data_IF_902919259352
#
_entry.id   IF_902919259352
#
_cell.length_a   1.000
_cell.length_b   1.000
_cell.length_c   1.000
_cell.angle_alpha   90.00
_cell.angle_beta   90.00
_cell.angle_gamma   90.00
#
_symmetry.space_group_name_H-M   'P 1'
#
loop_
_entity.id
_entity.type
_entity.pdbx_description
1 polymer ?
#
# COMPACT_ATOMS: atom_id res chain seq x y z
N UNK A 1 44.18 50.27 47.03
CA UNK A 1 42.87 49.84 46.96
C UNK A 1 42.90 49.63 45.72
N UNK A 2 42.84 48.15 45.16
CA UNK A 2 42.54 46.86 45.23
C UNK A 2 41.12 47.04 44.49
N UNK A 3 40.71 46.57 43.56
CA UNK A 3 39.66 46.02 42.65
C UNK A 3 39.79 45.04 42.18
N UNK A 4 39.20 44.04 42.68
CA UNK A 4 39.06 42.54 41.28
C UNK A 4 39.04 42.21 40.20
N UNK A 5 39.71 41.77 39.50
CA UNK A 5 40.07 41.44 38.28
C UNK A 5 39.07 40.35 38.21
N UNK A 6 38.20 39.88 37.37
CA UNK A 6 37.19 38.45 37.70
C UNK A 6 37.27 38.65 35.86
N UNK A 7 38.34 37.29 35.90
CA UNK A 7 38.48 36.51 34.52
C UNK A 7 37.44 35.86 34.05
N UNK A 8 36.83 35.99 32.84
CA UNK A 8 35.91 35.30 32.24
C UNK A 8 36.72 34.13 31.79
N UNK A 9 36.16 33.08 32.35
CA UNK A 9 37.05 31.84 32.02
C UNK A 9 36.19 31.88 30.62
N UNK A 10 36.89 31.32 29.67
CA UNK A 10 36.35 30.64 28.65
C UNK A 10 35.76 29.06 28.29
N UNK A 11 34.80 29.06 28.17
CA UNK A 11 34.15 27.73 28.20
C UNK A 11 35.10 26.77 26.76
N UNK A 12 36.09 26.44 27.02
CA UNK A 12 36.58 24.97 26.44
C UNK A 12 34.98 24.29 25.48
N UNK A 13 34.41 24.45 24.56
CA UNK A 13 33.88 23.72 23.63
C UNK A 13 34.71 22.50 23.54
N UNK A 14 34.33 21.24 24.59
CA UNK A 14 34.89 20.48 24.32
C UNK A 14 34.05 19.46 23.26
N UNK A 15 34.99 19.84 21.77
CA UNK A 15 34.51 18.89 20.61
C UNK A 15 34.26 17.25 21.10
N UNK A 16 32.88 17.24 21.85
CA UNK A 16 32.51 15.50 22.24
C UNK A 16 32.83 15.09 20.62
N UNK A 17 33.93 13.75 20.90
CA UNK A 17 34.03 12.76 19.64
C UNK A 17 32.71 12.13 19.95
N UNK A 18 31.82 12.56 19.06
CA UNK A 18 30.64 11.26 18.90
C UNK A 18 31.53 9.92 18.22
N UNK A 19 32.36 9.36 19.17
CA UNK A 19 32.53 7.88 18.96
C UNK A 19 31.66 6.74 18.18
N UNK A 20 31.47 6.89 17.01
CA UNK A 20 30.58 5.75 16.65
C UNK A 20 30.94 4.45 17.00
N UNK A 21 30.21 4.28 18.14
CA UNK A 21 30.37 2.80 19.18
C UNK A 21 29.38 2.71 18.33
N UNK A 22 29.50 2.10 17.01
CA UNK A 22 28.31 1.23 16.63
C UNK A 22 28.94 0.88 15.60
N UNK A 23 30.23 0.77 15.18
CA UNK A 23 30.75 -0.49 14.26
C UNK A 23 30.28 -1.90 15.40
N UNK A 24 29.36 -2.62 15.68
CA UNK A 24 29.28 -3.65 15.48
C UNK A 24 29.72 -3.90 14.10
N UNK A 25 30.85 -4.63 14.34
CA UNK A 25 31.43 -4.95 12.77
C UNK A 25 30.43 -5.71 12.08
N UNK A 26 30.39 -5.47 10.61
CA UNK A 26 29.21 -5.86 9.84
C UNK A 26 29.59 -7.67 9.66
N UNK A 27 30.77 -8.06 10.19
CA UNK A 27 31.28 -9.39 10.06
C UNK A 27 30.63 -10.25 10.68
N UNK A 28 30.66 -9.92 12.13
CA UNK A 28 30.16 -10.41 13.59
C UNK A 28 27.79 -10.35 13.25
N UNK A 29 27.70 -9.64 12.55
CA UNK A 29 26.22 -9.40 12.25
C UNK A 29 26.12 -10.23 11.11
N UNK A 30 26.60 -10.56 10.22
CA UNK A 30 27.06 -11.67 8.77
C UNK A 30 27.21 -12.84 9.59
N UNK A 31 27.81 -13.05 10.64
CA UNK A 31 27.80 -14.55 11.25
C UNK A 31 27.28 -14.87 12.39
N UNK A 32 26.18 -14.36 12.64
CA UNK A 32 25.18 -14.62 13.51
C UNK A 32 23.70 -14.66 12.95
N UNK A 33 23.95 -14.46 11.18
CA UNK A 33 22.82 -15.05 11.07
C UNK A 33 22.68 -16.46 10.40
N UNK A 34 21.65 -17.28 11.14
CA UNK A 34 21.37 -18.78 10.66
C UNK A 34 21.77 -19.13 8.92
N UNK A 35 22.29 -19.98 9.05
CA UNK A 35 23.01 -20.35 7.20
C UNK A 35 21.63 -20.55 6.35
N UNK A 36 20.17 -21.07 6.83
CA UNK A 36 19.42 -20.98 6.49
C UNK A 36 18.15 -19.42 5.91
N UNK A 37 18.67 -18.94 6.36
CA UNK A 37 18.92 -16.98 6.16
C UNK A 37 19.34 -16.54 5.39
N UNK A 38 20.92 -16.71 5.34
CA UNK A 38 21.93 -16.57 4.28
C UNK A 38 21.78 -17.48 2.98
N UNK A 39 20.94 -18.72 2.73
CA UNK A 39 20.16 -18.83 1.49
C UNK A 39 19.39 -17.98 1.07
N UNK A 40 18.21 -17.72 2.14
CA UNK A 40 16.97 -17.19 1.07
C UNK A 40 16.88 -15.44 0.85
N UNK A 41 18.54 -14.69 1.95
CA UNK A 41 18.55 -13.53 1.70
C UNK A 41 19.76 -13.54 0.84
N UNK A 42 19.43 -12.79 -0.29
CA UNK A 42 20.51 -12.08 -1.52
C UNK A 42 21.90 -11.99 -0.70
N UNK A 43 21.88 -10.84 0.36
CA UNK A 43 23.57 -10.43 0.87
C UNK A 43 22.79 -10.59 2.24
N UNK A 44 23.94 -11.43 3.42
CA UNK A 44 23.06 -10.95 4.64
C UNK A 44 23.10 -10.10 5.39
N UNK A 45 23.60 -8.89 5.20
CA UNK A 45 23.58 -7.26 5.04
C UNK A 45 22.52 -6.47 4.68
N UNK A 46 22.05 -7.21 3.71
CA UNK A 46 20.49 -6.98 3.12
C UNK A 46 19.42 -7.46 3.83
N UNK A 47 19.47 -8.62 4.53
CA UNK A 47 18.15 -9.06 5.86
C UNK A 47 18.23 -8.10 7.10
N UNK A 48 19.45 -7.36 7.23
CA UNK A 48 19.68 -6.26 8.44
C UNK A 48 19.20 -4.99 7.82
N UNK A 49 19.21 -4.73 6.93
CA UNK A 49 18.26 -3.59 5.99
C UNK A 49 17.06 -3.81 6.13
N UNK A 50 16.39 -5.63 5.35
CA UNK A 50 15.15 -5.17 5.90
C UNK A 50 14.55 -5.64 7.23
N UNK A 51 14.93 -5.83 8.13
CA UNK A 51 14.96 -6.00 9.60
C UNK A 51 14.86 -4.66 9.77
N UNK A 52 15.49 -3.69 9.68
CA UNK A 52 15.44 -2.40 9.65
C UNK A 52 14.14 -1.48 9.42
N UNK A 53 13.72 -2.22 8.23
CA UNK A 53 12.09 -1.50 7.48
C UNK A 53 11.01 -2.45 8.44
N UNK A 54 11.45 -3.57 9.07
CA UNK A 54 10.02 -4.23 10.23
C UNK A 54 10.37 -3.25 11.42
N UNK A 55 11.35 -3.57 11.89
CA UNK A 55 11.16 -2.12 13.02
C UNK A 55 10.84 -0.89 12.99
N UNK A 56 11.21 0.03 11.62
CA UNK A 56 10.13 1.16 11.11
C UNK A 56 8.67 0.95 11.48
N UNK A 57 8.29 -0.58 11.41
CA UNK A 57 7.00 -0.79 11.32
C UNK A 57 6.20 -0.55 9.74
N UNK A 58 6.98 -0.74 9.10
CA UNK A 58 6.63 -0.90 7.12
C UNK A 58 5.72 -1.90 6.88
N UNK A 59 4.73 -1.76 5.88
CA UNK A 59 3.88 -2.86 5.52
C UNK A 59 4.90 -4.02 4.90
N UNK A 60 3.93 -5.27 4.72
CA UNK A 60 5.04 -5.99 4.36
C UNK A 60 4.52 -5.47 3.16
N UNK A 61 3.43 -5.14 2.14
CA UNK A 61 3.81 -5.01 0.74
C UNK A 61 5.01 -3.66 0.44
N UNK A 62 5.05 -2.70 1.29
CA UNK A 62 6.31 -1.61 1.23
C UNK A 62 7.59 -2.31 1.23
N UNK A 63 7.92 -3.16 2.32
CA UNK A 63 8.67 -4.09 2.74
C UNK A 63 9.27 -5.37 1.17
N UNK A 64 8.29 -5.47 1.03
CA UNK A 64 8.40 -6.09 -0.68
C UNK A 64 8.93 -5.55 -1.67
N UNK A 65 7.93 -4.30 -1.99
CA UNK A 65 8.19 -3.08 -3.05
C UNK A 65 10.10 -2.57 -2.87
N UNK A 66 10.08 -2.16 -1.60
CA UNK A 66 11.73 -2.01 -1.16
C UNK A 66 12.58 -2.88 -1.75
N UNK A 67 12.38 -4.39 -1.22
CA UNK A 67 13.51 -5.24 -1.51
C UNK A 67 13.17 -5.66 -2.83
N UNK A 68 12.84 -5.56 -3.45
CA UNK A 68 12.83 -5.71 -5.18
C UNK A 68 13.28 -4.70 -6.02
N UNK A 69 13.19 -3.17 -5.55
CA UNK A 69 13.91 -1.83 -6.10
C UNK A 69 15.45 -1.80 -5.84
N UNK A 70 15.85 -2.35 -4.55
CA UNK A 70 16.80 -2.31 -4.05
C UNK A 70 18.03 -3.74 -4.63
N UNK A 71 17.03 -4.77 -4.80
CA UNK A 71 17.85 -5.59 -5.48
C UNK A 71 18.22 -5.09 -7.22
N UNK A 72 16.96 -4.84 -7.69
CA UNK A 72 17.17 -4.02 -9.13
C UNK A 72 18.62 -3.04 -8.97
N UNK A 73 18.86 -1.96 -8.19
CA UNK A 73 19.64 -1.10 -8.09
C UNK A 73 20.87 -1.90 -7.33
N UNK A 74 20.86 -3.09 -7.31
CA UNK A 74 22.20 -4.36 -6.42
C UNK A 74 23.15 -4.26 -8.34
N UNK A 75 22.50 -4.44 -9.15
CA UNK A 75 22.41 -5.08 -10.00
C UNK A 75 23.06 -3.86 -11.12
N UNK A 76 23.12 -2.99 -10.58
CA UNK A 76 23.75 -1.98 -11.53
C UNK A 76 25.36 -1.41 -9.99
N UNK A 77 24.90 -1.47 -9.25
CA UNK A 77 25.68 -1.59 -8.18
C UNK A 77 27.27 -2.06 -7.99
N UNK A 78 27.10 -3.57 -8.29
CA UNK A 78 28.29 -5.06 -8.68
C UNK A 78 28.17 -5.05 -10.19
N UNK A 79 29.32 -5.18 -10.23
CA UNK A 79 29.80 -5.10 -11.94
C UNK A 79 29.53 -6.28 -12.22
N UNK A 80 29.03 -6.31 -13.60
CA UNK A 80 28.66 -7.39 -14.61
C UNK A 80 30.07 -7.61 -15.22
N UNK A 81 31.03 -7.84 -14.34
CA UNK A 81 32.08 -9.00 -14.74
C UNK A 81 31.22 -10.34 -14.67
N UNK A 82 30.96 -11.22 -15.67
CA UNK A 82 30.71 -12.23 -16.02
C UNK A 82 29.45 -13.13 -14.96
N UNK A 83 28.45 -12.09 -15.45
CA UNK A 83 27.20 -13.49 -15.24
C UNK A 83 27.47 -13.94 -13.50
N UNK A 84 28.22 -13.02 -12.74
CA UNK A 84 27.66 -13.38 -11.18
C UNK A 84 26.37 -13.41 -10.76
N UNK A 85 26.25 -14.82 -10.62
CA UNK A 85 24.72 -14.73 -10.50
C UNK A 85 24.06 -14.34 -9.06
N UNK A 86 23.07 -13.73 -8.60
CA UNK A 86 22.77 -12.97 -8.03
C UNK A 86 23.25 -14.20 -6.20
N UNK A 87 23.04 -15.42 -6.64
CA UNK A 87 23.68 -15.75 -5.60
C UNK A 87 25.71 -15.76 -5.31
N UNK A 88 26.14 -15.80 -6.20
CA UNK A 88 27.66 -14.97 -6.04
C UNK A 88 27.69 -13.54 -5.93
N UNK A 89 26.85 -13.09 -5.56
CA UNK A 89 26.89 -11.38 -5.20
C UNK A 89 26.35 -11.41 -3.85
N UNK A 90 25.87 -12.53 -2.93
CA UNK A 90 25.89 -13.10 -1.69
C UNK A 90 27.02 -12.34 -0.60
N UNK A 91 28.12 -13.13 -1.80
CA UNK A 91 29.57 -13.74 -1.06
C UNK A 91 30.11 -12.04 -0.84
N UNK A 92 29.74 -11.44 -1.79
CA UNK A 92 30.61 -10.20 -1.57
C UNK A 92 30.11 -9.47 -0.21
N UNK A 93 31.71 -8.75 0.09
CA UNK A 93 31.69 -7.98 1.85
C UNK A 93 30.86 -6.81 1.85
N UNK A 94 29.96 -6.39 2.71
CA UNK A 94 29.49 -5.15 2.65
C UNK A 94 30.15 -4.01 2.74
N UNK A 95 31.16 -4.27 2.45
CA UNK A 95 32.26 -2.52 2.75
C UNK A 95 32.92 -2.70 1.13
N UNK A 96 32.28 -3.51 0.34
CA UNK A 96 32.85 -4.01 -1.08
C UNK A 96 31.16 -2.99 -2.35
N UNK A 97 30.27 -3.55 -1.56
CA UNK A 97 29.33 -3.20 -1.71
C UNK A 97 29.04 -1.21 -1.43
N UNK A 98 29.17 -0.85 -0.05
CA UNK A 98 29.37 0.17 0.54
C UNK A 98 29.77 1.11 -0.51
N UNK A 99 31.28 1.00 -0.74
CA UNK A 99 32.18 1.42 -1.48
C UNK A 99 31.42 1.60 -2.93
N UNK A 100 30.99 1.00 -3.93
CA UNK A 100 30.20 0.87 -4.62
C UNK A 100 28.69 1.25 -5.11
N UNK A 101 28.50 1.32 -3.99
CA UNK A 101 26.97 1.97 -3.94
C UNK A 101 27.44 3.54 -3.75
N UNK A 102 28.06 4.31 -2.90
CA UNK A 102 28.47 5.88 -2.94
C UNK A 102 28.06 6.40 -4.63
N UNK A 103 26.90 7.61 -4.05
CA UNK A 103 26.28 8.11 -5.45
C UNK A 103 27.79 8.84 -5.75
N UNK A 104 28.73 9.43 -5.48
CA UNK A 104 30.20 9.99 -6.29
C UNK A 104 30.57 8.93 -6.95
N UNK A 105 30.35 7.53 -6.90
CA UNK A 105 30.74 6.67 -8.40
C UNK A 105 29.86 7.15 -9.48
N UNK A 106 28.69 7.55 -9.49
CA UNK A 106 27.57 8.08 -10.87
C UNK A 106 27.06 6.45 -10.87
N UNK A 107 27.31 5.64 -10.22
CA UNK A 107 25.90 4.52 -10.47
C UNK A 107 24.64 4.53 -9.78
N UNK A 108 23.97 5.67 -9.25
CA UNK A 108 23.08 6.00 -9.08
C UNK A 108 22.60 6.78 -9.98
N UNK A 109 23.16 7.48 -10.86
CA UNK A 109 23.06 7.91 -12.30
C UNK A 109 22.62 6.93 -13.72
N UNK A 110 23.28 6.15 -13.53
CA UNK A 110 23.34 4.82 -14.26
C UNK A 110 22.35 4.29 -14.19
N UNK A 111 21.49 3.90 -12.96
CA UNK A 111 20.09 3.06 -12.62
C UNK A 111 19.56 4.04 -12.69
N UNK A 112 19.19 5.16 -12.28
CA UNK A 112 18.16 6.32 -12.41
C UNK A 112 17.81 6.35 -14.05
N UNK A 113 19.10 6.14 -14.99
CA UNK A 113 18.53 6.23 -16.25
C UNK A 113 18.08 5.22 -17.00
N UNK A 114 18.39 4.08 -16.16
CA UNK A 114 17.63 3.20 -16.58
C UNK A 114 16.41 2.93 -16.12
N UNK A 115 15.76 3.94 -15.51
CA UNK A 115 14.25 3.59 -15.06
C UNK A 115 13.50 4.42 -16.28
N UNK A 116 14.18 5.04 -16.96
CA UNK A 116 13.29 6.10 -17.80
C UNK A 116 11.95 5.52 -18.81
N UNK A 117 11.61 4.41 -18.99
CA UNK A 117 10.85 3.27 -19.58
C UNK A 117 9.70 3.55 -18.53
N UNK A 118 9.63 3.45 -17.33
CA UNK A 118 8.78 2.85 -16.48
C UNK A 118 8.13 4.24 -15.93
N UNK A 119 6.67 3.57 -15.25
CA UNK A 119 5.68 5.36 -14.97
C UNK A 119 6.51 5.89 -13.77
N UNK A 120 5.94 7.30 -13.51
CA UNK A 120 6.39 8.22 -13.21
C UNK A 120 6.16 7.49 -11.24
N UNK A 121 4.74 6.71 -10.85
CA UNK A 121 4.66 6.14 -9.86
C UNK A 121 5.30 5.28 -8.98
N UNK A 122 5.66 4.30 -10.25
CA UNK A 122 6.77 2.89 -9.93
C UNK A 122 8.54 3.46 -9.86
N UNK A 123 8.96 4.82 -10.77
CA UNK A 123 10.24 5.46 -10.69
C UNK A 123 10.16 6.37 -9.26
N UNK A 124 9.07 7.08 -8.76
CA UNK A 124 9.23 7.51 -7.65
C UNK A 124 9.29 6.71 -6.19
N UNK A 125 8.41 5.39 -6.66
CA UNK A 125 8.67 4.06 -5.47
C UNK A 125 9.94 3.38 -5.29
N UNK A 126 10.50 3.07 -6.12
CA UNK A 126 12.09 2.96 -6.99
C UNK A 126 12.92 3.26 -5.71
N UNK A 127 13.01 5.37 -6.46
CA UNK A 127 13.75 6.09 -5.46
C UNK A 127 13.65 6.34 -4.08
N UNK A 128 12.60 5.90 -3.43
CA UNK A 128 12.08 6.09 -2.01
C UNK A 128 12.97 4.79 -1.78
N UNK A 129 13.18 3.59 -2.22
CA UNK A 129 13.20 2.34 -1.68
C UNK A 129 14.60 2.47 -1.60
N UNK A 130 15.60 3.14 -2.51
CA UNK A 130 17.27 3.18 -2.66
C UNK A 130 17.39 4.64 -2.23
N UNK A 131 16.83 5.48 -2.03
CA UNK A 131 17.21 6.79 -0.60
C UNK A 131 17.29 5.83 0.42
N UNK A 132 16.13 5.09 0.83
CA UNK A 132 16.34 4.39 2.09
C UNK A 132 17.59 3.50 2.25
N UNK A 133 17.92 2.87 1.26
CA UNK A 133 19.03 1.83 1.51
C UNK A 133 19.87 2.67 1.84
N UNK A 134 20.64 3.77 1.22
CA UNK A 134 20.99 4.89 0.75
C UNK A 134 22.02 5.30 1.95
N UNK A 135 20.56 5.84 2.78
CA UNK A 135 20.76 6.01 4.12
C UNK A 135 21.17 5.21 5.18
N UNK A 136 20.57 4.28 4.92
CA UNK A 136 21.05 2.90 6.26
C UNK A 136 21.95 2.38 5.71
N UNK A 137 23.23 2.78 4.54
CA UNK A 137 24.59 2.36 4.28
C UNK A 137 25.54 3.91 4.73
N UNK A 138 24.51 4.97 4.90
CA UNK A 138 25.61 6.33 5.11
C UNK A 138 25.66 7.35 4.33
N UNK A 139 24.86 7.13 3.32
CA UNK A 139 25.30 8.14 2.81
C UNK A 139 23.77 9.16 2.65
N UNK A 140 24.39 9.91 2.27
CA UNK A 140 22.85 11.51 2.09
C UNK A 140 22.68 10.60 0.57
N UNK A 141 21.41 11.35 -0.02
CA UNK A 141 20.43 11.50 -1.22
C UNK A 141 20.84 12.33 -1.89
N UNK A 142 21.94 12.54 -2.83
CA UNK A 142 22.25 13.55 -3.72
C UNK A 142 20.94 14.39 -4.18
N UNK A 143 20.77 15.74 -3.83
CA UNK A 143 19.64 16.50 -4.13
C UNK A 143 19.34 16.93 -5.84
N UNK A 144 20.05 16.15 -6.93
CA UNK A 144 19.88 15.96 -8.01
C UNK A 144 18.66 14.99 -8.50
N UNK A 145 19.12 14.05 -7.14
CA UNK A 145 18.03 13.06 -7.87
C UNK A 145 16.27 13.34 -7.25
N UNK A 146 16.27 13.75 -8.61
CA UNK A 146 14.90 14.49 -8.92
C UNK A 146 13.58 13.54 -8.92
N UNK A 147 12.69 13.73 -8.38
CA UNK A 147 11.19 12.75 -8.33
C UNK A 147 10.48 13.29 -9.80
N UNK A 148 10.37 12.24 -10.84
CA UNK A 148 9.45 12.75 -11.89
C UNK A 148 7.87 13.15 -11.02
N UNK A 149 7.47 14.26 -11.83
CA UNK A 149 5.84 14.56 -11.58
C UNK A 149 5.23 13.38 -11.85
N UNK A 150 4.31 13.55 -10.89
CA UNK A 150 3.13 12.37 -11.17
C UNK A 150 1.55 12.97 -11.44
N UNK A 151 1.26 12.69 -12.85
CA UNK A 151 0.09 13.08 -13.25
C UNK A 151 -1.00 12.37 -12.24
N UNK A 152 -1.73 12.82 -11.71
CA UNK A 152 -2.68 12.16 -11.39
C UNK A 152 -4.06 12.65 -11.87
N UNK A 153 -4.57 11.82 -12.86
CA UNK A 153 -5.53 11.62 -13.52
C UNK A 153 -6.81 12.23 -12.47
N UNK A 154 -7.67 12.76 -12.46
CA UNK A 154 -9.17 12.94 -11.78
C UNK A 154 -9.69 11.90 -11.42
N UNK A 155 -10.01 11.17 -10.29
CA UNK A 155 -10.76 9.95 -10.38
C UNK A 155 -12.27 10.20 -11.18
N UNK A 156 -12.27 8.75 -11.82
CA UNK A 156 -13.51 9.19 -12.80
C UNK A 156 -14.45 8.10 -11.59
N UNK A 157 -15.66 8.16 -11.00
CA UNK A 157 -16.66 7.59 -10.56
C UNK A 157 -17.59 6.79 -11.63
N UNK A 158 -17.82 5.69 -11.24
CA UNK A 158 -19.37 5.07 -12.33
C UNK A 158 -20.31 6.83 -12.07
N UNK A 159 -21.01 6.55 -13.79
CA UNK A 159 -22.12 7.22 -13.80
C UNK A 159 -23.47 6.17 -13.09
N UNK A 160 -24.47 7.03 -13.00
CA UNK A 160 -25.83 6.18 -12.48
C UNK A 160 -26.04 5.17 -13.68
N UNK A 161 -26.24 4.95 -14.40
CA UNK A 161 -26.31 3.97 -15.50
C UNK A 161 -25.03 2.93 -15.74
N UNK A 162 -24.08 3.24 -15.35
CA UNK A 162 -23.05 2.13 -15.13
C UNK A 162 -23.17 1.41 -14.13
N UNK A 163 -23.45 2.11 -12.97
CA UNK A 163 -23.97 1.61 -11.63
C UNK A 163 -24.96 0.42 -11.54
N UNK A 164 -26.16 0.75 -12.43
CA UNK A 164 -26.87 -0.26 -13.16
C UNK A 164 -26.53 -1.17 -13.57
N UNK A 165 -25.53 -1.21 -14.46
CA UNK A 165 -25.11 -2.05 -15.45
C UNK A 165 -24.40 -2.91 -14.35
N UNK A 166 -23.78 -2.18 -14.00
CA UNK A 166 -22.63 -3.24 -12.78
C UNK A 166 -23.26 -4.30 -11.89
N UNK A 167 -24.61 -3.34 -11.31
CA UNK A 167 -25.15 -3.97 -9.93
C UNK A 167 -26.23 -5.51 -11.02
N UNK A 168 -26.92 -5.25 -12.22
CA UNK A 168 -27.60 -6.20 -13.07
C UNK A 168 -25.98 -7.22 -13.62
N UNK A 169 -25.43 -6.78 -13.85
CA UNK A 169 -24.34 -7.93 -14.20
C UNK A 169 -23.89 -8.84 -13.54
N UNK A 170 -23.72 -8.14 -11.84
CA UNK A 170 -23.25 -8.84 -10.58
C UNK A 170 -24.21 -9.94 -10.34
N UNK A 171 -25.43 -9.80 -10.50
CA UNK A 171 -26.91 -10.43 -10.81
C UNK A 171 -26.76 -12.25 -11.49
N UNK A 172 -26.56 -11.33 -12.58
CA UNK A 172 -26.32 -12.35 -13.96
C UNK A 172 -25.08 -13.70 -13.49
N UNK A 173 -24.16 -13.21 -13.43
CA UNK A 173 -23.05 -13.48 -13.04
C UNK A 173 -23.14 -15.10 -12.29
N UNK A 174 -22.72 -15.97 -12.67
CA UNK A 174 -22.66 -17.49 -11.96
C UNK A 174 -21.83 -17.69 -10.88
N UNK A 175 -20.65 -16.62 -10.58
CA UNK A 175 -20.21 -16.63 -9.32
C UNK A 175 -20.91 -16.21 -8.08
N UNK A 176 -21.60 -17.20 -6.93
CA UNK A 176 -22.46 -16.42 -5.98
C UNK A 176 -21.70 -15.11 -4.97
N UNK A 177 -20.14 -14.96 -5.45
CA UNK A 177 -19.42 -14.38 -4.78
C UNK A 177 -19.68 -12.50 -5.41
N UNK A 178 -20.13 -12.32 -6.50
CA UNK A 178 -20.06 -11.43 -7.68
C UNK A 178 -21.17 -10.10 -6.81
N UNK A 179 -22.96 -10.68 -6.24
CA UNK A 179 -23.86 -10.03 -6.37
C UNK A 179 -22.86 -9.55 -4.58
N UNK A 180 -22.52 -10.50 -3.90
CA UNK A 180 -23.09 -9.67 -2.03
C UNK A 180 -21.77 -8.52 -2.09
N UNK A 181 -20.45 -8.74 -2.98
CA UNK A 181 -18.98 -8.39 -2.95
C UNK A 181 -19.53 -7.17 -3.54
N UNK A 182 -20.22 -7.24 -4.75
CA UNK A 182 -20.05 -5.49 -5.46
C UNK A 182 -21.17 -4.36 -4.91
N UNK A 183 -22.10 -5.42 -4.07
CA UNK A 183 -22.71 -4.76 -3.57
C UNK A 183 -22.03 -3.92 -2.07
N UNK A 184 -21.85 -4.35 -1.38
CA UNK A 184 -20.72 -4.20 -0.17
C UNK A 184 -20.42 -2.99 -0.60
N UNK A 185 -19.42 -3.62 -1.96
CA UNK A 185 -18.03 -2.48 -1.79
C UNK A 185 -18.94 -0.93 -2.09
N UNK A 186 -20.00 -1.33 -2.95
CA UNK A 186 -20.71 0.27 -3.63
C UNK A 186 -21.96 0.73 -2.61
N UNK A 187 -22.09 -0.14 -1.18
CA UNK A 187 -22.79 0.51 -0.72
C UNK A 187 -22.24 0.91 0.78
N UNK A 188 -20.90 0.45 0.91
CA UNK A 188 -19.80 1.26 2.35
C UNK A 188 -18.82 1.81 1.57
N UNK A 189 -18.06 1.11 0.77
CA UNK A 189 -16.86 1.96 0.22
C UNK A 189 -15.37 1.52 0.60
N UNK A 190 -16.26 0.14 1.39
CA UNK A 190 -14.88 -0.25 1.81
C UNK A 190 -13.63 -0.57 0.88
N UNK A 191 -12.06 -0.89 1.83
CA UNK A 191 -11.14 -1.11 0.77
C UNK A 191 -10.92 -2.48 0.67
N UNK A 192 -10.80 -2.76 -0.70
CA UNK A 192 -10.61 -4.26 -0.83
C UNK A 192 -9.98 -5.23 0.16
N UNK A 193 -8.77 -4.57 1.15
CA UNK A 193 -8.13 -5.38 1.89
C UNK A 193 -9.35 -5.64 3.04
N UNK A 194 -10.11 -4.21 3.66
CA UNK A 194 -10.89 -4.61 4.43
C UNK A 194 -12.39 -5.56 4.70
N UNK A 195 -12.70 -5.12 3.34
CA UNK A 195 -13.98 -6.27 2.72
C UNK A 195 -13.02 -7.73 2.88
N UNK A 196 -11.98 -8.35 2.13
CA UNK A 196 -11.43 -9.90 2.50
C UNK A 196 -11.09 -9.46 4.12
N UNK A 197 -11.36 -8.95 5.18
CA UNK A 197 -10.96 -9.27 6.36
C UNK A 197 -12.11 -9.12 7.37
N UNK A 198 -13.30 -8.98 6.98
CA UNK A 198 -14.25 -8.94 7.67
C UNK A 198 -14.72 -10.53 7.97
N UNK A 199 -15.19 -10.35 9.34
CA UNK A 199 -15.87 -11.61 10.07
C UNK A 199 -16.88 -12.02 9.89
N UNK A 200 -17.92 -13.10 10.23
CA UNK A 200 -19.33 -13.00 10.64
C UNK A 200 -19.61 -12.08 11.40
N UNK A 201 -18.96 -11.94 12.27
CA UNK A 201 -19.11 -11.57 13.69
C UNK A 201 -19.07 -9.83 13.90
N UNK A 202 -18.43 -9.40 12.93
CA UNK A 202 -17.62 -8.38 12.55
C UNK A 202 -19.69 -7.33 12.41
N UNK A 203 -20.48 -8.11 11.74
CA UNK A 203 -21.56 -7.89 10.80
C UNK A 203 -22.84 -7.86 11.98
N UNK A 204 -23.32 -6.80 11.98
CA UNK A 204 -24.83 -6.44 13.04
C UNK A 204 -25.60 -6.46 11.94
N UNK A 205 -26.79 -7.43 12.09
CA UNK A 205 -27.51 -7.69 10.96
C UNK A 205 -29.24 -6.42 11.85
N UNK A 206 -28.86 -6.59 12.90
CA UNK A 206 -30.43 -5.45 13.32
C UNK A 206 -29.78 -4.11 13.26
N UNK A 207 -29.10 -3.40 13.77
CA UNK A 207 -27.65 -2.40 13.11
C UNK A 207 -27.43 -2.17 11.70
N UNK A 208 -28.19 -2.72 10.96
CA UNK A 208 -27.97 -2.98 9.44
C UNK A 208 -25.68 -2.59 9.62
N UNK A 209 -24.92 -2.88 10.33
CA UNK A 209 -23.63 -2.36 10.21
C UNK A 209 -22.69 -3.68 10.30
N UNK A 210 -21.48 -2.70 10.03
CA UNK A 210 -20.24 -3.87 10.12
C UNK A 210 -19.02 -2.98 11.29
N UNK A 211 -18.38 -4.09 12.02
CA UNK A 211 -16.94 -3.22 12.11
C UNK A 211 -15.83 -3.33 11.50
N UNK A 212 -15.24 -2.40 10.89
CA UNK A 212 -14.09 -2.74 10.19
C UNK A 212 -13.18 -2.00 11.13
N UNK A 213 -12.04 -3.50 11.25
CA UNK A 213 -10.79 -3.23 11.81
C UNK A 213 -9.42 -2.60 11.31
N UNK A 214 -9.41 -1.51 12.03
CA UNK A 214 -8.34 -0.58 11.37
C UNK A 214 -6.98 -1.46 11.30
N UNK A 215 -6.68 -1.14 10.19
CA UNK A 215 -4.61 -1.63 9.62
C UNK A 215 -4.20 -0.64 10.46
N UNK A 216 -2.90 -0.80 10.75
CA UNK A 216 -1.70 -0.40 11.15
C UNK A 216 -2.03 1.18 11.15
N UNK A 217 -1.89 2.76 11.78
CA UNK A 217 -2.03 3.30 11.72
C UNK A 217 -3.96 3.93 11.37
N UNK A 218 -4.70 3.25 11.39
CA UNK A 218 -5.65 3.30 11.03
C UNK A 218 -6.68 3.17 12.07
N UNK A 219 -8.05 3.86 12.59
CA UNK A 219 -8.48 3.42 13.35
C UNK A 219 -10.29 2.90 13.08
N UNK A 220 -10.95 1.93 14.26
CA UNK A 220 -11.39 0.99 13.80
C UNK A 220 -12.48 2.08 13.66
N UNK A 221 -13.63 1.57 12.54
CA UNK A 221 -14.77 2.35 12.45
C UNK A 221 -16.04 1.39 12.08
N UNK A 222 -16.72 1.84 12.29
CA UNK A 222 -18.58 1.32 11.64
C UNK A 222 -18.96 1.80 10.43
N UNK A 223 -19.04 0.61 9.36
CA UNK A 223 -19.78 1.01 8.14
C UNK A 223 -21.11 0.77 8.22
N UNK A 224 -21.77 1.53 7.77
CA UNK A 224 -23.51 1.08 7.80
C UNK A 224 -23.97 0.27 6.04
N UNK A 225 -24.35 -0.74 6.19
CA UNK A 225 -25.26 -0.89 5.42
C UNK A 225 -26.06 -0.90 4.93
N UNK A 226 -26.73 -0.53 3.69
CA UNK A 226 -28.19 -0.59 2.76
C UNK A 226 -29.27 -2.41 3.04
N UNK A 227 -30.17 -1.68 3.00
CA UNK A 227 -31.04 -3.08 2.97
C UNK A 227 -30.53 -3.94 1.58
N UNK A 228 -30.27 -3.55 0.95
CA UNK A 228 -29.71 -4.56 -0.83
C UNK A 228 -28.67 -5.32 -0.10
N UNK A 229 -27.95 -4.39 0.46
CA UNK A 229 -26.45 -5.47 1.49
C UNK A 229 -26.61 -6.23 2.26
N UNK A 230 -27.70 -5.72 3.01
CA UNK A 230 -27.99 -7.04 3.89
C UNK A 230 -28.58 -8.36 3.18
N UNK A 231 -29.65 -8.09 2.63
CA UNK A 231 -30.20 -8.83 1.29
C UNK A 231 -28.97 -10.09 0.91
N UNK A 232 -28.17 -9.12 0.29
CA UNK A 232 -27.28 -9.85 -0.79
C UNK A 232 -26.64 -10.88 0.46
N UNK A 233 -26.06 -10.09 1.56
CA UNK A 233 -25.39 -11.65 2.51
C UNK A 233 -25.86 -12.14 3.35
N UNK A 234 -27.31 -12.69 3.38
CA UNK A 234 -28.47 -12.93 3.85
C UNK A 234 -28.32 -14.44 2.62
N UNK A 235 -28.10 -13.91 1.48
CA UNK A 235 -28.57 -14.77 0.14
C UNK A 235 -26.93 -15.45 -0.20
N UNK A 236 -25.86 -14.72 0.44
CA UNK A 236 -24.63 -15.68 0.05
C UNK A 236 -24.39 -16.40 1.40
N UNK A 237 -25.24 -16.02 3.14
CA UNK A 237 -24.85 -16.84 3.76
C UNK A 237 -25.08 -18.98 3.95
N UNK A 238 -26.48 -19.28 3.10
CA UNK A 238 -26.51 -20.27 2.57
C UNK A 238 -25.15 -21.13 1.88
N UNK A 239 -24.78 -20.64 0.83
CA UNK A 239 -23.67 -20.59 0.13
C UNK A 239 -22.19 -20.39 0.93
N UNK A 240 -22.12 -20.07 1.54
CA UNK A 240 -20.96 -19.86 2.77
C UNK A 240 -20.55 -20.90 3.69
N UNK A 241 -21.95 -21.48 4.17
CA UNK A 241 -21.81 -22.50 5.25
C UNK A 241 -21.59 -24.10 4.61
N UNK A 242 -22.06 -24.11 2.80
CA UNK A 242 -21.45 -24.86 2.48
C UNK A 242 -19.97 -24.95 2.43
N UNK A 243 -19.03 -23.58 1.70
CA UNK A 243 -17.85 -23.24 1.53
C UNK A 243 -16.97 -23.55 2.65
N UNK A 244 -17.67 -23.41 4.18
CA UNK A 244 -16.75 -23.26 5.39
C UNK A 244 -16.49 -24.67 5.91
N UNK A 245 -17.48 -25.97 5.45
CA UNK A 245 -17.37 -27.19 5.35
C UNK A 245 -16.09 -27.88 4.59
N UNK A 246 -15.78 -27.12 3.54
CA UNK A 246 -15.05 -27.64 2.61
C UNK A 246 -13.35 -27.85 3.58
N UNK A 247 -12.75 -26.55 4.20
CA UNK A 247 -11.66 -27.05 4.72
C UNK A 247 -12.04 -26.76 6.30
N UNK A 248 -10.90 -28.38 7.01
CA UNK A 248 -10.73 -27.87 8.73
C UNK A 248 -9.68 -27.81 9.17
N UNK A 249 -10.48 -26.01 9.65
CA UNK A 249 -9.67 -25.31 11.00
C UNK A 249 -8.16 -24.45 9.56
N UNK A 250 -8.45 -23.84 9.03
CA UNK A 250 -7.10 -22.41 8.72
C UNK A 250 -7.42 -21.25 9.60
N UNK A 251 -8.76 -21.33 10.59
CA UNK A 251 -9.55 -20.05 10.85
C UNK A 251 -10.10 -18.72 9.98
N UNK A 252 -10.25 -19.70 8.52
CA UNK A 252 -10.91 -18.98 7.83
C UNK A 252 -12.57 -19.15 8.18
N UNK A 253 -12.92 -20.20 8.72
CA UNK A 253 -14.29 -20.43 8.88
C UNK A 253 -14.98 -19.04 9.69
N UNK A 254 -14.60 -18.12 10.19
CA UNK A 254 -15.26 -16.83 10.57
C UNK A 254 -15.09 -15.88 9.49
N UNK A 255 -14.36 -16.01 8.29
CA UNK A 255 -14.43 -14.98 7.14
C UNK A 255 -15.89 -14.78 6.99
N UNK A 256 -16.11 -13.60 6.43
CA UNK A 256 -17.53 -13.21 5.68
C UNK A 256 -17.61 -14.14 4.46
N UNK A 257 -16.50 -13.71 3.65
CA UNK A 257 -16.89 -14.34 2.14
C UNK A 257 -15.01 -15.40 1.82
N UNK A 258 -15.79 -16.37 1.97
CA UNK A 258 -15.21 -17.62 1.49
C UNK A 258 -14.72 -17.59 0.12
N UNK A 259 -13.46 -18.35 -0.62
CA UNK A 259 -13.76 -18.44 -2.01
C UNK A 259 -13.89 -20.11 -1.71
N UNK A 260 -14.11 -20.54 -3.51
CA UNK A 260 -14.55 -21.45 -3.86
C UNK A 260 -14.16 -23.47 -3.06
N UNK A 261 -12.98 -22.68 -2.60
CA UNK A 261 -12.07 -23.69 -2.12
C UNK A 261 -12.44 -23.36 0.18
N UNK A 262 -12.73 -22.80 0.31
CA UNK A 262 -13.50 -22.44 1.54
C UNK A 262 -12.39 -21.58 2.67
N UNK A 263 -11.16 -21.16 1.55
CA UNK A 263 -10.50 -20.66 2.28
C UNK A 263 -10.79 -18.85 2.21
N UNK A 264 -10.55 -17.74 3.47
CA UNK A 264 -10.67 -16.18 3.33
C UNK A 264 -10.55 -16.24 2.14
N UNK A 265 -11.56 -15.21 1.33
CA UNK A 265 -11.02 -14.55 -0.27
C UNK A 265 -9.86 -13.51 0.62
N UNK A 266 -9.38 -13.63 -1.03
CA UNK A 266 -8.12 -12.64 -0.89
C UNK A 266 -8.29 -11.74 -2.35
N UNK A 267 -7.37 -10.34 -2.19
CA UNK A 267 -7.25 -9.00 -2.73
C UNK A 267 -7.48 -9.78 -4.50
N UNK A 268 -6.73 -10.70 -4.57
CA UNK A 268 -6.43 -10.59 -6.11
C UNK A 268 -7.49 -11.51 -6.77
N UNK A 269 -8.48 -12.48 -6.22
CA UNK A 269 -9.58 -13.51 -6.01
C UNK A 269 -10.83 -12.12 -6.62
N UNK A 270 -10.99 -11.34 -5.75
CA UNK A 270 -12.09 -10.15 -5.74
C UNK A 270 -11.08 -9.11 -7.17
N UNK A 271 -9.75 -9.05 -7.61
CA UNK A 271 -10.30 -8.17 -8.47
C UNK A 271 -9.86 -9.02 -9.73
N UNK A 272 -10.19 -10.02 -9.67
CA UNK A 272 -10.21 -11.18 -10.86
C UNK A 272 -11.68 -11.39 -11.04
N UNK A 273 -12.42 -11.22 -10.17
CA UNK A 273 -14.09 -11.20 -9.87
C UNK A 273 -14.71 -9.94 -10.48
N UNK A 274 -13.65 -8.50 -10.01
CA UNK A 274 -13.92 -7.22 -10.93
C UNK A 274 -14.02 -7.10 -12.24
N UNK A 275 -12.90 -8.12 -12.90
CA UNK A 275 -12.08 -7.82 -13.98
C UNK A 275 -13.07 -8.65 -15.11
N UNK A 276 -14.14 -9.77 -14.68
CA UNK A 276 -15.20 -10.45 -15.18
C UNK A 276 -16.49 -9.96 -15.41
N UNK A 277 -16.76 -9.18 -13.67
CA UNK A 277 -17.73 -8.23 -13.93
C UNK A 277 -18.06 -7.33 -15.24
N UNK A 278 -16.48 -6.59 -15.14
CA UNK A 278 -16.22 -5.68 -16.09
C UNK A 278 -16.28 -5.89 -17.36
N UNK A 279 -16.17 -6.99 -17.97
CA UNK A 279 -16.68 -8.14 -19.14
C UNK A 279 -18.18 -8.20 -19.34
N UNK A 280 -18.95 -8.22 -18.12
CA UNK A 280 -20.33 -8.85 -18.21
C UNK A 280 -21.14 -7.72 -18.34
N UNK A 281 -20.72 -6.37 -17.82
CA UNK A 281 -21.38 -5.48 -17.88
C UNK A 281 -21.28 -4.31 -18.68
N UNK A 282 -20.58 -4.75 -20.03
CA UNK A 282 -19.66 -4.76 -21.01
C UNK A 282 -19.08 -2.28 -20.33
N UNK A 283 -18.34 -2.83 -19.27
CA UNK A 283 -17.38 -1.82 -19.18
C UNK A 283 -15.88 -1.43 -19.45
N UNK A 284 -15.40 -1.23 -19.80
CA UNK A 284 -13.88 -1.38 -19.94
C UNK A 284 -12.96 -1.52 -18.81
N UNK A 285 -12.35 -2.80 -18.86
CA UNK A 285 -11.96 -3.05 -17.74
C UNK A 285 -10.42 -2.22 -16.74
N UNK A 286 -10.16 -1.22 -18.08
CA UNK A 286 -9.13 -0.28 -17.18
C UNK A 286 -10.48 0.91 -16.07
N UNK A 287 -11.82 0.82 -16.22
CA UNK A 287 -12.67 1.84 -15.75
C UNK A 287 -13.23 1.54 -14.87
N UNK A 288 -13.44 0.04 -14.15
CA UNK A 288 -14.22 -0.84 -12.95
C UNK A 288 -13.14 -1.36 -12.51
N UNK A 289 -12.84 -1.33 -11.26
CA UNK A 289 -11.94 -1.73 -10.34
C UNK A 289 -12.28 -1.57 -8.74
N UNK A 290 -11.80 -2.19 -7.54
CA UNK A 290 -12.49 -1.97 -6.37
C UNK A 290 -12.13 -0.56 -6.10
N UNK A 291 -10.97 0.08 -6.31
CA UNK A 291 -10.72 1.78 -6.64
C UNK A 291 -11.87 2.73 -6.73
N UNK A 292 -12.78 2.48 -7.63
CA UNK A 292 -13.23 2.91 -8.76
C UNK A 292 -14.67 2.93 -7.94
N UNK A 293 -14.97 1.33 -8.04
CA UNK A 293 -16.16 1.73 -7.06
C UNK A 293 -16.39 2.16 -5.59
N UNK A 294 -15.34 2.18 -4.51
CA UNK A 294 -14.87 2.50 -3.76
C UNK A 294 -15.19 4.53 -3.84
N UNK A 295 -15.02 4.81 -5.36
CA UNK A 295 -15.09 6.33 -5.21
C UNK A 295 -16.36 6.51 -6.11
N UNK A 296 -17.11 6.02 -6.33
CA UNK A 296 -18.59 5.82 -6.62
C UNK A 296 -19.35 6.01 -5.53
N UNK A 297 -18.82 5.51 -4.19
CA UNK A 297 -19.73 6.03 -3.59
C UNK A 297 -19.40 6.93 -2.28
N UNK A 298 -17.63 7.36 -2.25
CA UNK A 298 -17.60 8.87 -1.84
C UNK A 298 -18.36 9.62 -2.74
N UNK A 299 -18.61 9.94 -3.89
CA UNK A 299 -19.03 10.48 -4.92
C UNK A 299 -20.64 10.76 -4.82
N UNK A 300 -20.99 9.55 -4.59
CA UNK A 300 -22.39 9.39 -4.57
C UNK A 300 -22.66 10.34 -3.13
N UNK A 301 -22.24 9.49 -2.43
CA UNK A 301 -22.41 10.54 -0.50
C UNK A 301 -22.09 11.98 -1.25
N UNK A 302 -21.29 12.57 -1.90
CA UNK A 302 -20.99 14.14 -1.62
C UNK A 302 -22.26 14.47 -2.44
N UNK A 303 -22.49 13.95 -3.89
CA UNK A 303 -23.92 14.24 -4.82
C UNK A 303 -25.19 14.54 -3.98
N UNK A 304 -25.32 13.92 -2.78
CA UNK A 304 -26.44 13.40 -1.75
C UNK A 304 -26.60 14.52 -0.94
N UNK A 305 -25.32 15.59 -0.72
CA UNK A 305 -25.13 16.77 0.43
C UNK A 305 -24.22 16.19 1.08
N UNK A 306 -24.20 14.80 1.33
CA UNK A 306 -23.28 14.80 2.61
C UNK A 306 -21.57 16.03 2.57
N UNK A 307 -21.62 15.75 4.06
CA UNK A 307 -20.17 16.98 4.46
C UNK A 307 -19.05 15.82 3.82
N UNK A 308 -17.69 16.99 3.61
CA UNK A 308 -16.34 16.46 3.43
C UNK A 308 -15.78 15.57 4.73
N UNK A 309 -16.09 16.10 5.67
CA UNK A 309 -15.33 15.24 7.46
C UNK A 309 -16.40 13.89 7.67
N UNK A 310 -17.61 14.05 7.18
CA UNK A 310 -18.64 12.90 7.51
C UNK A 310 -17.68 12.19 6.29
N UNK A 311 -17.99 11.87 5.04
CA UNK A 311 -17.06 11.26 4.28
C UNK A 311 -15.81 10.33 4.16
N UNK A 312 -15.17 11.65 5.05
CA UNK A 312 -13.48 10.90 5.27
C UNK A 312 -13.90 10.07 6.76
N UNK A 313 -14.61 10.13 7.97
CA UNK A 313 -14.97 9.41 8.57
C UNK A 313 -15.54 7.51 8.53
N UNK A 314 -16.38 8.22 7.48
CA UNK A 314 -16.74 6.67 6.88
C UNK A 314 -16.00 5.85 5.95
N UNK A 315 -14.87 6.84 5.07
CA UNK A 315 -13.67 5.65 4.65
C UNK A 315 -12.82 5.47 5.31
N UNK A 316 -12.42 5.90 6.45
CA UNK A 316 -11.10 6.03 7.42
C UNK A 316 -10.14 6.75 6.98
N UNK A 317 -9.95 7.70 6.00
CA UNK A 317 -8.66 8.19 5.31
C UNK A 317 -8.45 9.50 6.90
N UNK A 318 -6.77 9.23 6.79
CA UNK A 318 -6.15 9.68 8.15
C UNK A 318 -5.48 11.03 7.42
N UNK A 319 -6.03 11.26 6.06
CA UNK A 319 -5.22 12.73 5.37
C UNK A 319 -6.06 13.81 4.24
N UNK A 320 -6.59 14.92 4.59
CA UNK A 320 -7.28 15.59 4.10
C UNK A 320 -6.78 15.80 2.62
N UNK A 321 -5.61 15.81 1.76
CA UNK A 321 -5.23 15.96 0.74
C UNK A 321 -5.68 15.25 -0.88
N UNK A 322 -6.59 14.32 -0.43
CA UNK A 322 -7.48 13.35 -1.29
C UNK A 322 -8.41 14.47 -1.74
N UNK A 323 -9.23 14.90 -1.18
CA UNK A 323 -10.57 15.48 -1.05
C UNK A 323 -10.99 16.77 -1.51
N UNK A 324 -9.90 17.73 -1.39
CA UNK A 324 -9.98 18.94 -1.24
C UNK A 324 -9.93 19.26 -3.08
N UNK A 325 -9.46 18.62 -4.21
CA UNK A 325 -9.01 18.35 -5.40
C UNK A 325 -10.71 18.05 -6.30
N UNK A 326 -10.93 16.97 -5.69
CA UNK A 326 -12.74 16.51 -5.34
C UNK A 326 -13.48 17.46 -5.27
N UNK A 327 -13.40 18.11 -4.44
CA UNK A 327 -14.49 19.40 -4.09
C UNK A 327 -14.59 20.10 -5.50
N UNK A 328 -13.38 21.03 -5.57
CA UNK A 328 -13.29 21.45 -7.16
C UNK A 328 -13.91 20.94 -8.37
N UNK A 329 -13.51 19.67 -8.78
CA UNK A 329 -14.31 18.83 -9.63
C UNK A 329 -15.47 18.75 -9.70
N UNK A 330 -16.66 18.57 -8.30
CA UNK A 330 -17.85 18.63 -8.51
C UNK A 330 -18.53 19.44 -8.51
N UNK A 331 -17.87 20.80 -7.53
CA UNK A 331 -18.47 22.22 -7.65
C UNK A 331 -18.25 22.70 -9.10
N UNK A 332 -17.60 22.97 -9.66
CA UNK A 332 -16.87 23.14 -11.14
C UNK A 332 -18.48 22.20 -11.91
N UNK A 333 -18.66 21.02 -11.98
CA UNK A 333 -19.88 20.61 -12.78
C UNK A 333 -21.31 21.01 -12.52
N UNK A 334 -21.41 21.27 -10.90
CA UNK A 334 -22.88 21.98 -10.15
C UNK A 334 -22.76 23.34 -11.49
N UNK A 335 -21.82 24.04 -11.76
CA UNK A 335 -22.18 25.31 -11.93
C UNK A 335 -22.32 25.47 -13.80
N UNK A 336 -21.53 24.09 -14.19
CA UNK A 336 -22.10 24.56 -15.78
C UNK A 336 -23.90 23.85 -15.78
N UNK A 337 -24.16 22.77 -14.51
CA UNK A 337 -25.60 22.88 -15.22
C UNK A 337 -26.55 23.92 -14.35
N UNK A 338 -25.69 24.35 -13.87
CA UNK A 338 -27.06 25.86 -13.87
C UNK A 338 -27.09 26.99 -15.32
N UNK A 339 -26.19 26.86 -15.71
CA UNK A 339 -26.23 27.84 -17.31
C UNK A 339 -26.73 26.99 -18.49
N UNK A 340 -27.49 25.96 -18.22
CA UNK A 340 -28.42 25.26 -19.23
C UNK A 340 -29.87 25.03 -19.57
N UNK A 341 -30.07 26.18 -18.50
CA UNK A 341 -31.88 26.02 -18.55
C UNK A 341 -32.16 27.47 -19.07
#
# INVERSE_FOLDING_TARGET
MEGEDRGIAGREVTQGRFETSSTISQSSVVNALPTRLMRLAALPWFECWAGQLRTEKKSKHTIRAYTVAARDFSTTVLPGEDDLSWEQAQIIPVRVYHERADPSTGRVDAWLNGLGDLRPATINARIAAVSHLLKWLGYTVPEWVQRPARRRPLPRPLGRSEVLKVRSAALRMEDPLAHPIVTTMLDTGLRISELCNLDIDDVDHEDLSALVIGGKGEKDRTVLFTKNTTEAIEAWNPIRAMRSKILESDGSERALFLSSRGNRINPRSIQKLIDRLADEAEIPRARLSPHTLRHTFATGLLERGADLVTIQRLLGHTIFYCYSKWYHCISSRRTTSMYQD
#
